data_IF_844298230484
#
_entry.id   IF_844298230484
#
_cell.length_a   1.000
_cell.length_b   1.000
_cell.length_c   1.000
_cell.angle_alpha   90.00
_cell.angle_beta   90.00
_cell.angle_gamma   90.00
#
_symmetry.space_group_name_H-M   'P 1'
#
loop_
_entity.id
_entity.type
_entity.pdbx_description
1 polymer ?
#
# COMPACT_ATOMS: atom_id res chain seq x y z
N UNK A 1 -46.77 -39.49 -63.37
CA UNK A 1 -47.15 -40.90 -62.60
C UNK A 1 -45.52 -41.72 -62.28
N UNK A 2 -45.96 -41.91 -60.86
CA UNK A 2 -44.65 -42.05 -59.74
C UNK A 2 -43.76 -40.97 -59.42
N UNK A 3 -43.34 -41.18 -57.93
CA UNK A 3 -43.72 -41.84 -56.65
C UNK A 3 -43.15 -40.64 -55.16
N UNK A 4 -44.16 -40.99 -55.15
CA UNK A 4 -43.69 -39.87 -53.16
C UNK A 4 -42.46 -40.70 -52.61
N UNK A 5 -42.06 -39.99 -51.29
CA UNK A 5 -41.44 -40.70 -50.15
C UNK A 5 -39.88 -40.42 -50.64
N UNK A 6 -39.06 -39.70 -49.76
CA UNK A 6 -38.84 -39.81 -48.49
C UNK A 6 -38.25 -38.66 -47.31
N UNK A 7 -38.28 -38.30 -46.33
CA UNK A 7 -38.79 -36.92 -45.00
C UNK A 7 -37.52 -37.38 -44.77
N UNK A 8 -36.93 -35.49 -44.40
CA UNK A 8 -35.91 -35.48 -43.31
C UNK A 8 -36.91 -33.99 -42.89
N UNK A 9 -37.71 -34.05 -41.98
CA UNK A 9 -38.29 -32.86 -41.62
C UNK A 9 -36.63 -31.76 -40.65
N UNK A 10 -36.51 -30.97 -40.68
CA UNK A 10 -36.11 -30.00 -39.51
C UNK A 10 -36.29 -28.45 -39.41
N UNK A 11 -37.25 -28.08 -39.03
CA UNK A 11 -38.04 -26.70 -38.98
C UNK A 11 -36.99 -25.28 -39.05
N UNK A 12 -37.34 -24.54 -39.54
CA UNK A 12 -36.78 -23.07 -39.49
C UNK A 12 -37.91 -21.83 -39.85
N UNK A 13 -38.05 -21.89 -37.70
CA UNK A 13 -38.99 -20.56 -37.74
C UNK A 13 -38.26 -19.28 -37.98
N UNK A 14 -39.96 -18.85 -38.95
CA UNK A 14 -39.52 -17.31 -39.30
C UNK A 14 -39.24 -16.10 -38.09
N UNK A 15 -38.69 -15.68 -38.01
CA UNK A 15 -37.92 -14.47 -36.89
C UNK A 15 -38.66 -13.19 -37.34
N UNK A 16 -39.96 -12.90 -36.59
CA UNK A 16 -40.76 -11.92 -36.48
C UNK A 16 -39.84 -10.59 -36.40
N UNK A 17 -40.43 -9.56 -36.55
CA UNK A 17 -39.65 -7.79 -36.48
C UNK A 17 -40.29 -7.53 -35.18
N UNK A 18 -39.33 -7.48 -34.47
CA UNK A 18 -40.12 -6.60 -33.00
C UNK A 18 -39.58 -5.21 -33.11
N UNK A 19 -39.98 -3.92 -33.26
CA UNK A 19 -39.52 -2.74 -32.22
C UNK A 19 -39.51 -2.79 -30.66
N UNK A 20 -38.44 -3.28 -29.99
CA UNK A 20 -38.09 -2.83 -28.95
C UNK A 20 -36.80 -3.37 -28.46
N UNK A 21 -35.82 -2.47 -28.86
CA UNK A 21 -34.35 -2.04 -27.96
C UNK A 21 -34.33 -0.67 -28.06
N UNK A 22 -35.02 -0.44 -27.16
CA UNK A 22 -34.59 0.99 -26.71
C UNK A 22 -33.29 0.79 -25.36
N UNK A 23 -32.11 1.61 -26.08
CA UNK A 23 -30.75 1.27 -25.88
C UNK A 23 -31.30 1.14 -23.96
N UNK A 24 -30.79 0.16 -23.21
CA UNK A 24 -30.86 -0.01 -21.88
C UNK A 24 -28.85 1.05 -21.59
N UNK A 25 -29.66 1.90 -21.42
CA UNK A 25 -28.00 2.97 -21.45
C UNK A 25 -28.02 2.32 -19.81
N UNK A 26 -26.68 1.59 -19.95
CA UNK A 26 -26.05 1.24 -18.25
C UNK A 26 -25.79 2.75 -17.81
N UNK A 27 -26.68 3.63 -17.10
CA UNK A 27 -26.22 4.13 -16.03
C UNK A 27 -25.80 3.41 -14.92
N UNK A 28 -24.07 3.59 -15.12
CA UNK A 28 -23.05 3.54 -14.49
C UNK A 28 -22.97 4.91 -13.34
N UNK A 29 -23.50 4.03 -12.00
CA UNK A 29 -23.98 4.74 -11.05
C UNK A 29 -22.83 5.83 -11.11
N UNK A 30 -23.46 7.34 -10.87
CA UNK A 30 -22.69 8.43 -10.75
C UNK A 30 -22.43 7.73 -8.77
N UNK A 31 -21.15 7.61 -8.75
CA UNK A 31 -20.65 7.07 -7.82
C UNK A 31 -20.14 8.57 -6.70
N UNK A 32 -20.93 8.06 -5.33
CA UNK A 32 -20.44 9.32 -4.59
C UNK A 32 -19.31 10.00 -4.69
N UNK A 33 -18.31 9.55 -5.08
CA UNK A 33 -16.88 10.02 -5.36
C UNK A 33 -16.37 10.58 -6.75
N UNK A 34 -17.74 10.50 -7.59
CA UNK A 34 -17.06 11.56 -8.83
C UNK A 34 -16.76 12.85 -8.76
N UNK A 35 -17.29 13.33 -7.54
CA UNK A 35 -16.64 14.99 -7.51
C UNK A 35 -15.66 14.68 -6.35
N UNK A 36 -14.76 13.97 -6.13
CA UNK A 36 -13.88 14.12 -5.60
C UNK A 36 -12.36 13.84 -6.39
N UNK A 37 -11.95 15.34 -5.84
CA UNK A 37 -10.63 15.80 -7.18
C UNK A 37 -9.79 14.78 -6.21
N UNK A 38 -8.70 14.46 -6.88
CA UNK A 38 -7.30 14.06 -6.80
C UNK A 38 -6.49 15.34 -6.21
N UNK A 39 -6.29 15.03 -5.09
CA UNK A 39 -5.19 15.65 -4.45
C UNK A 39 -3.90 16.43 -4.97
N UNK A 40 -2.71 17.38 -5.05
CA UNK A 40 -1.64 17.48 -5.77
C UNK A 40 -0.72 16.48 -5.08
N UNK A 41 -0.29 15.84 -6.26
CA UNK A 41 1.25 14.75 -5.81
C UNK A 41 1.84 15.62 -4.85
N UNK A 42 2.04 14.72 -3.46
CA UNK A 42 3.55 15.29 -3.01
C UNK A 42 4.74 14.95 -3.90
N UNK A 43 5.95 16.58 -4.02
CA UNK A 43 7.07 16.91 -4.70
C UNK A 43 8.08 15.74 -4.11
N UNK A 44 8.19 15.58 -3.15
CA UNK A 44 9.28 15.15 -2.63
C UNK A 44 8.87 13.33 -3.12
N UNK A 45 7.71 12.53 -2.89
CA UNK A 45 7.26 10.93 -3.45
C UNK A 45 7.31 11.44 -5.01
N UNK A 46 7.15 12.16 -5.73
CA UNK A 46 6.99 12.13 -6.87
C UNK A 46 8.74 12.10 -7.74
N UNK A 47 9.48 12.48 -7.33
CA UNK A 47 10.93 11.94 -6.85
C UNK A 47 11.26 10.90 -7.47
N UNK A 48 10.88 9.90 -6.35
CA UNK A 48 10.69 8.42 -6.74
C UNK A 48 10.41 8.19 -7.51
N UNK A 49 8.93 8.64 -8.00
CA UNK A 49 8.28 7.92 -8.78
C UNK A 49 8.72 8.17 -10.21
N UNK A 50 9.28 9.02 -10.45
CA UNK A 50 10.23 9.94 -11.70
C UNK A 50 11.31 9.09 -11.87
N UNK A 51 11.99 8.76 -10.90
CA UNK A 51 13.13 7.37 -10.65
C UNK A 51 13.13 5.99 -11.14
N UNK A 52 11.71 5.86 -10.73
CA UNK A 52 11.23 4.62 -11.62
C UNK A 52 11.10 4.42 -12.58
N UNK A 53 10.53 5.85 -13.19
CA UNK A 53 9.98 5.37 -14.45
C UNK A 53 11.37 5.29 -15.41
N UNK A 54 12.63 6.15 -14.68
CA UNK A 54 13.76 6.30 -15.64
C UNK A 54 13.96 4.75 -16.31
N UNK A 55 14.46 4.78 -17.24
CA UNK A 55 15.21 3.87 -18.04
C UNK A 55 16.56 3.34 -17.90
N UNK A 56 16.84 4.84 -17.54
CA UNK A 56 18.77 5.35 -18.22
C UNK A 56 19.22 4.31 -17.00
N UNK A 57 20.34 3.45 -17.11
CA UNK A 57 21.29 2.69 -16.61
C UNK A 57 22.05 3.39 -15.54
N UNK A 58 22.24 4.75 -15.70
CA UNK A 58 23.21 5.63 -14.73
C UNK A 58 22.38 6.33 -13.72
N UNK A 59 21.38 6.39 -13.70
CA UNK A 59 20.39 6.93 -13.00
C UNK A 59 20.62 6.73 -11.81
N UNK A 60 20.21 8.28 -10.64
CA UNK A 60 20.83 8.04 -9.44
C UNK A 60 19.30 8.61 -8.37
N UNK A 61 18.90 8.37 -7.33
CA UNK A 61 18.20 8.36 -6.64
C UNK A 61 18.36 9.24 -5.46
N UNK A 62 18.23 10.76 -5.47
CA UNK A 62 18.46 11.80 -4.54
C UNK A 62 17.52 12.04 -3.72
N UNK A 63 16.41 11.45 -3.96
CA UNK A 63 14.53 12.84 -3.31
C UNK A 63 14.77 12.06 -1.98
N UNK A 64 13.96 10.93 -1.87
CA UNK A 64 14.02 10.41 -0.39
C UNK A 64 15.06 10.07 0.73
N UNK A 65 15.35 10.01 1.34
CA UNK A 65 16.32 10.41 2.22
C UNK A 65 15.86 9.03 3.68
N UNK A 66 16.32 7.93 2.21
CA UNK A 66 16.29 6.81 2.82
C UNK A 66 17.72 6.44 2.78
N UNK A 67 18.84 5.92 3.62
CA UNK A 67 20.11 5.13 3.71
C UNK A 67 20.34 3.95 2.85
N UNK A 68 21.55 4.17 1.91
CA UNK A 68 21.62 3.03 0.69
C UNK A 68 22.95 2.56 1.34
N UNK A 69 23.06 1.29 1.16
CA UNK A 69 24.43 1.09 0.91
C UNK A 69 25.06 0.88 -0.39
N UNK A 70 26.31 0.75 -0.97
CA UNK A 70 27.30 1.23 -1.52
C UNK A 70 27.10 0.40 -3.11
N UNK A 71 25.98 -0.26 -2.83
CA UNK A 71 25.21 -0.88 -4.38
C UNK A 71 24.30 -0.04 -4.82
N UNK A 72 23.34 0.97 -3.59
CA UNK A 72 22.25 1.54 -3.98
C UNK A 72 21.09 1.29 -3.77
N UNK A 73 21.43 0.25 -2.42
CA UNK A 73 20.23 -0.92 -2.26
C UNK A 73 20.04 -0.88 -0.78
N UNK A 74 18.42 -0.56 -0.60
CA UNK A 74 18.38 -0.41 1.00
C UNK A 74 19.00 -1.32 2.06
N UNK A 75 19.87 -0.51 2.97
CA UNK A 75 20.79 -1.23 4.48
C UNK A 75 19.78 -1.34 5.11
N UNK A 76 20.03 -2.60 6.13
CA UNK A 76 19.29 -2.45 7.56
C UNK A 76 20.49 -3.03 8.14
N UNK A 77 20.46 -2.28 9.23
CA UNK A 77 21.43 -2.38 10.20
C UNK A 77 21.32 -3.79 10.64
N UNK A 78 22.50 -4.58 10.78
CA UNK A 78 22.65 -5.78 11.77
C UNK A 78 22.00 -6.07 12.86
N UNK A 79 22.35 -4.56 13.86
CA UNK A 79 21.70 -4.66 15.24
C UNK A 79 20.34 -4.76 14.93
N UNK A 80 19.75 -4.37 13.45
CA UNK A 80 17.69 -4.19 13.38
C UNK A 80 17.74 -6.20 13.39
N UNK A 81 18.46 -6.35 12.48
CA UNK A 81 18.36 -8.12 12.12
C UNK A 81 18.24 -8.49 13.40
N UNK A 82 19.00 -8.54 14.52
CA UNK A 82 19.59 -9.19 15.45
C UNK A 82 17.98 -9.02 16.22
N UNK A 83 18.01 -7.72 16.36
CA UNK A 83 16.96 -7.26 17.14
C UNK A 83 15.21 -7.93 17.15
N UNK A 84 14.80 -8.11 15.81
CA UNK A 84 13.73 -8.97 14.83
C UNK A 84 14.16 -10.38 15.26
N UNK A 85 15.14 -10.85 15.05
CA UNK A 85 15.06 -12.07 15.45
C UNK A 85 15.03 -12.56 16.64
N UNK A 86 15.49 -11.57 17.79
CA UNK A 86 15.04 -12.07 19.10
C UNK A 86 13.79 -12.06 19.20
N UNK A 87 12.85 -10.64 18.98
CA UNK A 87 11.64 -10.63 18.87
C UNK A 87 11.02 -11.79 18.44
N UNK A 88 10.51 -11.87 17.45
CA UNK A 88 10.20 -13.18 16.64
C UNK A 88 10.55 -14.53 17.65
N UNK A 89 11.82 -14.95 18.00
CA UNK A 89 11.77 -15.68 18.93
C UNK A 89 10.98 -15.91 20.27
N UNK A 90 11.23 -14.67 21.08
CA UNK A 90 9.89 -14.44 22.44
C UNK A 90 8.40 -14.86 21.98
N UNK A 91 7.75 -14.15 20.86
CA UNK A 91 6.44 -15.00 20.67
C UNK A 91 5.72 -14.49 21.24
N UNK A 92 5.81 -13.11 21.49
CA UNK A 92 5.31 -12.07 22.25
C UNK A 92 3.73 -11.79 21.51
N UNK A 93 2.54 -11.85 22.46
CA UNK A 93 1.38 -11.43 21.92
C UNK A 93 1.26 -9.86 21.31
N UNK A 94 0.03 -9.65 20.56
CA UNK A 94 -0.12 -8.59 20.03
C UNK A 94 -0.88 -8.02 20.55
N UNK A 95 -1.01 -7.93 21.57
CA UNK A 95 -2.17 -7.03 22.70
C UNK A 95 -1.74 -5.06 22.51
N UNK A 96 -3.09 -4.30 22.77
CA UNK A 96 -2.88 -3.19 22.58
C UNK A 96 -1.74 -2.85 23.46
N UNK A 97 -0.48 -1.84 23.23
CA UNK A 97 0.02 -1.01 23.94
C UNK A 97 -0.99 -0.09 24.77
N UNK A 98 -0.46 0.78 25.92
CA UNK A 98 -0.91 1.94 26.87
C UNK A 98 -0.47 3.35 25.52
N UNK A 99 -1.58 3.97 26.02
CA UNK A 99 -1.58 5.29 25.75
C UNK A 99 -0.41 5.96 25.02
N UNK A 100 0.79 5.90 25.94
CA UNK A 100 1.40 6.54 26.05
C UNK A 100 2.81 5.58 24.90
N UNK A 101 2.35 4.42 25.04
CA UNK A 101 3.29 3.66 24.10
C UNK A 101 3.81 2.35 25.03
N UNK A 102 5.12 1.60 24.94
CA UNK A 102 6.48 1.23 25.61
C UNK A 102 6.62 1.73 26.53
N UNK A 103 6.61 1.74 27.45
CA UNK A 103 7.11 2.60 28.61
C UNK A 103 8.87 2.49 28.54
N UNK A 104 9.21 0.99 28.02
CA UNK A 104 10.78 0.63 27.93
C UNK A 104 11.74 1.41 26.60
N UNK A 105 10.70 1.58 25.47
CA UNK A 105 10.66 2.12 24.40
C UNK A 105 11.33 3.82 24.65
N UNK A 106 10.15 4.25 25.17
CA UNK A 106 10.20 5.71 25.91
C UNK A 106 11.60 6.60 26.73
N UNK A 107 11.74 5.25 27.77
CA UNK A 107 13.34 5.88 28.40
C UNK A 107 14.36 5.58 27.40
N UNK A 108 14.77 4.22 26.68
CA UNK A 108 16.00 4.02 25.87
C UNK A 108 15.83 5.30 24.90
N UNK A 109 14.52 5.92 24.32
CA UNK A 109 14.62 7.22 23.55
C UNK A 109 14.89 7.98 24.19
N UNK A 110 14.47 8.86 25.22
CA UNK A 110 15.07 9.44 25.94
C UNK A 110 16.61 9.43 26.15
N UNK A 111 17.15 8.49 26.68
CA UNK A 111 18.73 8.15 27.07
C UNK A 111 19.27 8.40 25.72
N UNK A 112 19.29 7.94 24.88
CA UNK A 112 19.41 8.03 23.29
C UNK A 112 19.59 9.04 23.09
N UNK A 113 18.53 10.07 23.37
CA UNK A 113 18.28 11.67 22.99
C UNK A 113 19.54 12.43 23.93
N UNK A 114 19.17 12.39 25.59
CA UNK A 114 19.56 12.84 26.22
C UNK A 114 21.06 12.69 26.45
N UNK A 115 21.22 11.76 26.83
CA UNK A 115 22.31 10.96 27.59
C UNK A 115 22.44 10.55 28.31
N UNK A 116 22.78 9.21 29.08
CA UNK A 116 22.74 8.48 30.31
C UNK A 116 22.91 8.91 31.93
N UNK A 117 23.93 10.67 31.74
CA UNK A 117 23.92 11.26 32.52
C UNK A 117 23.55 12.59 33.14
N UNK A 118 22.48 13.00 32.03
CA UNK A 118 21.66 14.06 31.95
C UNK A 118 20.95 14.23 33.63
N UNK A 119 21.19 15.47 33.42
CA UNK A 119 20.56 15.68 35.18
C UNK A 119 18.68 15.95 34.93
N UNK A 120 18.52 15.84 33.39
CA UNK A 120 16.81 15.92 33.30
C UNK A 120 16.27 14.64 33.41
N UNK A 121 16.59 13.48 32.75
CA UNK A 121 16.60 12.08 32.95
C UNK A 121 16.59 11.86 34.55
N UNK A 122 17.43 12.41 35.79
CA UNK A 122 18.29 12.25 37.04
C UNK A 122 16.60 13.07 38.01
N UNK A 123 16.10 14.04 37.47
CA UNK A 123 15.46 14.47 37.96
C UNK A 123 13.84 14.33 37.32
N UNK A 124 13.67 13.28 36.57
CA UNK A 124 12.28 13.07 36.48
C UNK A 124 11.81 13.80 35.46
N UNK A 125 12.30 15.39 35.18
CA UNK A 125 11.59 15.93 33.91
C UNK A 125 11.41 15.28 32.34
N UNK A 126 11.73 14.22 32.01
CA UNK A 126 11.33 13.79 30.73
C UNK A 126 9.95 13.39 30.66
N UNK A 127 9.03 14.27 29.66
CA UNK A 127 7.82 13.40 29.45
C UNK A 127 7.86 13.54 28.17
N UNK A 128 6.54 12.26 28.55
CA UNK A 128 6.53 11.22 27.29
C UNK A 128 4.90 11.93 26.78
N UNK A 129 4.21 11.76 25.76
CA UNK A 129 2.54 11.34 25.54
C UNK A 129 2.46 10.50 26.41
N UNK A 130 1.37 10.38 27.69
CA UNK A 130 0.68 9.15 28.31
C UNK A 130 -0.51 9.17 28.28
#
# INVERSE_FOLDING_TARGET
MALLHSSRVLSGVAAAFHPGLAAVASARASSWWTHVEMGPPDPILGVTEAYKRDTNSKKMNLGVGAYRDDNGKPYVLPSVRKAEAQIAAKNVDKEYLPIGGLAEFCKASAELALGENNEVLKSGRVVNWQ
#
